data_IF_546322076903
#
_entry.id   IF_546322076903
#
_cell.length_a   1.000
_cell.length_b   1.000
_cell.length_c   1.000
_cell.angle_alpha   90.00
_cell.angle_beta   90.00
_cell.angle_gamma   90.00
#
_symmetry.space_group_name_H-M   'P 1'
#
loop_
_entity.id
_entity.type
_entity.pdbx_description
1 polymer ?
#
# COMPACT_ATOMS: atom_id res chain seq x y z
N UNK A 1 3.45 27.60 37.23
CA UNK A 1 4.11 28.89 36.64
C UNK A 1 2.60 29.71 35.78
N UNK A 2 1.49 29.06 36.03
CA UNK A 2 0.17 29.51 35.58
C UNK A 2 -0.30 29.29 33.98
N UNK A 3 0.25 28.69 33.62
CA UNK A 3 0.35 28.47 31.41
C UNK A 3 -0.85 27.50 31.32
N UNK A 4 -2.12 27.47 32.63
CA UNK A 4 -2.64 26.14 32.05
C UNK A 4 -4.17 26.85 33.45
N UNK A 5 -5.17 26.51 32.70
CA UNK A 5 -6.26 26.13 33.57
C UNK A 5 -6.96 24.88 33.20
N UNK A 6 -8.05 24.53 34.10
CA UNK A 6 -9.37 23.83 33.72
C UNK A 6 -10.41 24.42 33.20
N UNK A 7 -10.63 23.93 32.08
CA UNK A 7 -12.04 24.61 31.52
C UNK A 7 -13.20 23.51 31.62
N UNK A 8 -14.45 23.74 31.82
CA UNK A 8 -15.90 23.61 31.84
C UNK A 8 -16.70 23.90 30.82
N UNK A 9 -16.44 24.70 29.74
CA UNK A 9 -16.63 25.10 28.47
C UNK A 9 -17.12 23.65 27.62
N UNK A 10 -18.74 24.03 27.34
CA UNK A 10 -18.16 22.53 26.43
C UNK A 10 -17.80 23.31 25.24
N UNK A 11 -17.58 21.96 24.37
CA UNK A 11 -16.56 22.80 23.13
C UNK A 11 -17.64 24.14 21.78
N UNK A 12 -18.54 24.19 21.54
CA UNK A 12 -19.57 24.92 21.62
C UNK A 12 -19.18 26.37 21.45
N UNK A 13 -19.66 26.34 23.19
CA UNK A 13 -19.31 27.76 23.60
C UNK A 13 -18.02 27.77 23.57
N UNK A 14 -16.71 27.45 24.23
CA UNK A 14 -15.10 27.25 24.21
C UNK A 14 -15.04 28.34 22.78
N UNK A 15 -16.07 27.37 21.69
CA UNK A 15 -15.70 27.98 20.29
C UNK A 15 -16.20 29.33 19.73
N UNK A 16 -17.21 30.12 20.43
CA UNK A 16 -17.50 31.13 20.54
C UNK A 16 -16.60 32.14 21.73
N UNK A 17 -15.83 31.69 22.45
CA UNK A 17 -14.70 32.88 22.76
C UNK A 17 -13.90 32.61 22.16
N UNK A 18 -13.20 31.38 21.78
CA UNK A 18 -11.91 31.49 20.38
C UNK A 18 -12.18 32.14 19.90
N UNK A 19 -13.54 32.20 18.81
CA UNK A 19 -14.00 33.12 17.83
C UNK A 19 -13.62 34.34 17.92
N UNK A 20 -14.10 34.90 19.15
CA UNK A 20 -14.09 36.35 19.57
C UNK A 20 -12.60 36.85 20.23
N UNK A 21 -11.65 35.66 20.05
CA UNK A 21 -10.65 36.08 20.39
C UNK A 21 -10.57 36.64 22.10
N UNK A 22 -11.55 36.01 22.62
CA UNK A 22 -11.66 36.48 24.32
C UNK A 22 -11.97 35.30 25.11
N UNK A 23 -11.13 35.32 26.00
CA UNK A 23 -10.98 34.48 27.47
C UNK A 23 -12.34 33.85 28.14
N UNK A 24 -12.19 32.38 28.41
CA UNK A 24 -13.51 32.27 28.98
C UNK A 24 -13.41 32.40 30.14
N UNK A 25 -14.87 32.22 31.19
CA UNK A 25 -14.34 32.51 32.80
C UNK A 25 -13.61 31.98 33.37
N UNK A 26 -13.31 30.69 32.88
CA UNK A 26 -12.37 30.04 33.67
C UNK A 26 -11.19 30.33 33.67
N UNK A 27 -10.19 30.72 32.52
CA UNK A 27 -9.23 30.87 32.35
C UNK A 27 -8.78 31.80 33.17
N UNK A 28 -9.26 33.08 34.67
CA UNK A 28 -9.34 33.69 35.24
C UNK A 28 -8.60 32.75 36.43
N UNK A 29 -9.34 31.62 36.90
CA UNK A 29 -9.44 30.77 37.67
C UNK A 29 -7.92 31.11 38.70
N UNK A 30 -7.90 30.73 40.03
CA UNK A 30 -6.25 30.34 40.30
C UNK A 30 -5.37 29.46 40.27
N UNK A 31 -4.47 29.81 40.45
CA UNK A 31 -3.85 28.80 40.95
C UNK A 31 -4.04 26.90 41.68
N UNK A 32 -4.33 27.54 42.78
CA UNK A 32 -5.01 26.49 43.56
C UNK A 32 -6.17 26.23 43.01
N UNK A 33 -7.03 26.72 42.19
CA UNK A 33 -8.90 26.31 42.32
C UNK A 33 -8.20 25.13 40.77
N UNK A 34 -7.23 25.82 39.85
CA UNK A 34 -6.66 25.05 38.84
C UNK A 34 -6.29 23.59 38.76
N UNK A 35 -5.43 23.67 40.08
CA UNK A 35 -4.21 22.71 40.87
C UNK A 35 -5.29 21.06 41.41
N UNK A 36 -7.01 22.00 42.22
CA UNK A 36 -8.18 21.24 42.68
C UNK A 36 -8.93 20.66 41.88
N UNK A 37 -9.06 21.35 40.95
CA UNK A 37 -10.06 21.01 39.35
C UNK A 37 -9.39 19.80 38.96
N UNK A 38 -7.74 20.18 38.56
CA UNK A 38 -6.87 18.70 37.81
C UNK A 38 -7.04 17.59 38.60
N UNK A 39 -6.84 17.74 40.11
CA UNK A 39 -6.77 16.49 41.13
C UNK A 39 -8.01 15.76 40.84
N UNK A 40 -9.13 16.73 40.66
CA UNK A 40 -10.77 16.19 40.36
C UNK A 40 -10.79 15.49 39.11
N UNK A 41 -9.90 15.39 37.99
CA UNK A 41 -9.81 15.55 36.72
C UNK A 41 -9.50 13.32 36.67
N UNK A 42 -8.43 13.63 37.55
CA UNK A 42 -7.64 12.33 37.91
C UNK A 42 -8.24 11.54 38.69
N UNK A 43 -8.83 12.13 39.67
CA UNK A 43 -9.52 11.21 40.66
C UNK A 43 -10.96 11.08 40.34
N UNK A 44 -11.42 11.28 38.97
CA UNK A 44 -12.50 10.75 38.04
C UNK A 44 -14.39 11.81 38.66
N UNK A 45 -13.93 12.63 39.22
CA UNK A 45 -14.88 13.55 39.75
C UNK A 45 -15.98 14.15 38.57
N UNK A 46 -15.05 14.06 37.30
CA UNK A 46 -15.70 14.32 35.94
C UNK A 46 -16.24 13.29 34.78
N UNK A 47 -17.16 13.56 33.77
CA UNK A 47 -17.53 12.79 33.39
C UNK A 47 -16.50 12.45 31.30
N UNK A 48 -16.73 12.16 30.85
CA UNK A 48 -15.89 12.14 29.53
C UNK A 48 -16.61 13.00 28.86
N UNK A 49 -15.06 14.30 28.47
CA UNK A 49 -15.87 15.31 27.84
C UNK A 49 -16.13 16.41 28.67
N UNK A 50 -16.33 16.58 30.02
CA UNK A 50 -16.65 17.54 30.77
C UNK A 50 -15.88 18.47 31.13
N UNK A 51 -14.97 17.88 31.24
CA UNK A 51 -13.52 19.01 31.75
C UNK A 51 -12.04 18.50 30.93
N UNK A 52 -11.36 19.61 30.61
CA UNK A 52 -10.62 19.84 29.45
C UNK A 52 -9.41 20.63 30.17
N UNK A 53 -7.79 19.94 30.47
CA UNK A 53 -7.22 21.40 30.77
C UNK A 53 -6.73 22.02 29.61
N UNK A 54 -6.11 23.67 30.04
CA UNK A 54 -6.13 24.31 28.53
C UNK A 54 -4.96 24.65 28.90
N UNK A 55 -3.81 25.20 28.12
CA UNK A 55 -2.56 25.67 27.86
C UNK A 55 -3.41 27.28 27.59
N UNK A 56 -2.30 28.14 28.27
CA UNK A 56 -2.74 30.14 28.51
C UNK A 56 -2.43 29.95 27.12
N UNK A 57 -2.17 30.49 26.24
CA UNK A 57 -1.69 31.03 25.27
C UNK A 57 -2.61 32.31 24.43
N UNK A 58 -2.18 33.22 23.37
CA UNK A 58 -2.86 34.23 23.22
C UNK A 58 -4.03 34.55 22.94
N UNK A 59 -5.21 34.51 23.41
CA UNK A 59 -6.59 34.75 22.86
C UNK A 59 -6.56 35.54 21.70
N UNK A 60 -5.81 36.84 21.57
CA UNK A 60 -5.72 36.83 20.31
C UNK A 60 -5.34 37.20 19.31
N UNK A 61 -4.45 35.71 18.97
CA UNK A 61 -3.53 35.13 17.66
C UNK A 61 -4.57 34.87 16.87
N UNK A 62 -3.59 35.53 15.73
CA UNK A 62 -4.55 35.46 14.06
C UNK A 62 -5.32 34.29 13.78
N UNK A 63 -4.42 33.15 14.05
CA UNK A 63 -4.98 31.54 13.82
C UNK A 63 -5.60 30.96 15.28
N UNK A 64 -6.82 30.42 14.99
CA UNK A 64 -7.66 30.06 15.82
C UNK A 64 -7.57 28.87 16.42
N UNK A 65 -6.72 27.83 15.54
CA UNK A 65 -5.97 26.90 16.47
C UNK A 65 -4.90 26.95 17.62
N UNK A 66 -4.56 27.67 17.85
CA UNK A 66 -3.20 28.50 18.72
C UNK A 66 -4.01 29.17 20.07
N UNK A 67 -5.06 29.08 19.51
CA UNK A 67 -6.18 29.82 21.18
C UNK A 67 -6.40 29.22 21.60
N UNK A 68 -5.69 28.88 23.41
CA UNK A 68 -6.21 28.13 24.17
C UNK A 68 -6.14 26.72 24.04
N UNK A 69 -5.39 26.18 23.36
CA UNK A 69 -5.61 25.06 22.80
C UNK A 69 -5.99 23.75 24.29
N UNK A 70 -6.49 22.47 24.26
CA UNK A 70 -6.44 21.61 25.05
C UNK A 70 -5.16 20.75 24.98
N UNK A 71 -4.72 20.84 26.32
CA UNK A 71 -3.73 19.63 26.57
C UNK A 71 -4.12 18.33 26.97
N UNK A 72 -5.06 18.20 28.13
CA UNK A 72 -5.65 16.84 28.17
C UNK A 72 -7.45 17.23 28.45
N UNK A 73 -8.02 15.45 28.13
CA UNK A 73 -9.04 15.52 28.29
C UNK A 73 -9.55 14.40 29.04
N UNK A 74 -10.61 14.15 29.40
CA UNK A 74 -11.12 13.13 30.37
C UNK A 74 -11.71 12.08 29.17
N UNK A 75 -11.23 11.27 29.27
CA UNK A 75 -11.91 9.76 28.51
C UNK A 75 -12.61 8.34 29.39
N UNK A 76 -13.68 7.58 29.36
CA UNK A 76 -13.93 6.57 30.01
C UNK A 76 -13.54 5.60 29.30
N UNK A 77 -13.00 5.70 28.00
CA UNK A 77 -12.44 4.03 27.29
C UNK A 77 -11.23 3.44 27.71
N UNK A 78 -11.42 2.56 28.24
CA UNK A 78 -9.84 1.57 28.24
C UNK A 78 -8.76 1.91 27.40
N UNK A 79 -7.61 1.90 28.00
CA UNK A 79 -6.25 1.65 26.69
C UNK A 79 -6.11 0.08 26.23
N UNK A 80 -5.78 0.70 25.46
CA UNK A 80 -5.97 -1.02 24.72
C UNK A 80 -4.45 -1.72 24.79
N UNK A 81 -3.81 -1.25 25.60
CA UNK A 81 -2.77 -1.95 25.98
C UNK A 81 -2.90 -2.18 27.61
N UNK A 82 -2.59 -3.93 28.09
CA UNK A 82 -3.42 -4.40 28.86
C UNK A 82 -2.70 -3.74 30.13
N UNK A 83 -1.38 -3.53 30.26
CA UNK A 83 -1.18 -3.28 31.49
C UNK A 83 -1.12 -1.61 32.29
N UNK A 84 -1.63 -1.18 31.12
CA UNK A 84 -2.67 0.27 31.24
C UNK A 84 -3.94 0.04 31.37
N UNK A 85 -4.68 -0.50 30.67
CA UNK A 85 -6.29 -0.81 30.39
C UNK A 85 -6.56 0.57 31.31
N UNK A 86 -7.93 0.41 32.30
CA UNK A 86 -8.22 1.63 32.82
C UNK A 86 -7.51 2.37 33.91
N UNK A 87 -6.70 1.99 34.17
CA UNK A 87 -5.68 3.07 35.64
C UNK A 87 -5.73 4.57 35.29
N UNK A 88 -5.66 4.64 33.90
CA UNK A 88 -5.70 6.49 33.38
C UNK A 88 -6.80 6.65 32.62
N UNK A 89 -7.74 7.92 33.20
CA UNK A 89 -9.05 8.50 32.53
C UNK A 89 -8.57 9.78 32.01
N UNK A 90 -8.08 10.45 32.07
CA UNK A 90 -7.30 11.58 31.58
C UNK A 90 -5.88 11.40 30.99
N UNK A 91 -5.99 11.91 29.47
CA UNK A 91 -5.26 11.90 28.59
C UNK A 91 -4.74 13.13 27.88
N UNK A 92 -3.10 13.33 27.45
CA UNK A 92 -3.16 14.60 26.79
C UNK A 92 -3.39 14.02 25.60
N UNK A 93 -3.55 15.39 24.65
CA UNK A 93 -3.88 15.71 23.34
C UNK A 93 -1.81 15.68 22.44
N UNK A 94 -1.99 15.19 21.49
CA UNK A 94 -1.02 15.28 20.70
C UNK A 94 0.07 16.78 20.93
N UNK A 95 -0.53 17.15 20.97
CA UNK A 95 0.69 18.45 21.37
C UNK A 95 0.90 18.46 22.12
N UNK A 96 0.60 18.24 23.52
CA UNK A 96 1.52 18.76 24.78
C UNK A 96 2.50 17.89 25.08
N UNK A 97 2.00 15.91 24.84
CA UNK A 97 2.71 14.86 24.79
C UNK A 97 3.70 14.96 23.83
N UNK A 98 3.95 15.32 22.53
CA UNK A 98 4.97 15.39 22.18
C UNK A 98 5.94 16.31 22.76
N UNK A 99 5.20 17.78 22.96
CA UNK A 99 6.25 18.38 23.38
C UNK A 99 7.25 18.05 24.41
N UNK A 100 6.50 17.38 25.17
CA UNK A 100 7.07 17.16 26.73
C UNK A 100 8.20 15.60 26.21
N UNK A 101 7.66 14.75 25.23
CA UNK A 101 8.32 13.75 24.95
C UNK A 101 9.66 14.07 24.32
N UNK A 102 9.28 14.98 23.38
CA UNK A 102 10.78 15.51 22.68
C UNK A 102 11.62 15.87 23.46
N UNK A 103 11.65 17.18 24.11
CA UNK A 103 12.46 17.62 25.67
C UNK A 103 13.22 16.23 26.17
N UNK A 104 11.66 15.35 26.95
CA UNK A 104 12.65 14.49 27.84
C UNK A 104 13.33 13.14 27.16
N UNK A 105 13.17 12.99 25.88
CA UNK A 105 13.86 12.39 24.91
C UNK A 105 15.65 12.91 24.52
N UNK A 106 15.57 14.37 24.67
CA UNK A 106 16.53 15.22 23.75
C UNK A 106 16.40 15.31 22.46
N UNK A 107 15.37 15.33 21.82
CA UNK A 107 15.10 15.68 20.24
C UNK A 107 15.61 16.72 19.91
N UNK A 108 16.38 17.12 18.82
CA UNK A 108 17.40 18.36 17.93
C UNK A 108 16.20 18.33 16.84
N UNK A 109 16.00 17.63 16.13
CA UNK A 109 15.60 17.25 14.94
C UNK A 109 14.11 16.68 14.64
N UNK A 110 12.60 17.55 14.46
CA UNK A 110 11.46 17.28 14.18
C UNK A 110 11.40 17.23 13.22
N UNK A 111 11.21 16.03 12.48
CA UNK A 111 10.60 15.91 10.84
C UNK A 111 9.45 15.60 10.49
N UNK A 112 8.29 16.32 10.18
CA UNK A 112 7.08 15.90 9.59
C UNK A 112 6.14 16.83 8.74
N UNK A 113 5.07 15.97 8.80
CA UNK A 113 4.76 16.87 7.30
C UNK A 113 3.95 18.19 7.62
N UNK A 114 4.09 18.86 6.72
CA UNK A 114 3.49 20.40 6.76
C UNK A 114 2.06 20.67 7.21
N UNK A 115 1.47 19.55 7.51
CA UNK A 115 -0.06 19.46 8.43
C UNK A 115 0.21 19.44 9.58
N UNK A 116 1.46 19.50 10.33
CA UNK A 116 1.34 19.25 11.28
C UNK A 116 2.03 21.03 12.18
N UNK A 117 2.49 22.16 11.04
CA UNK A 117 2.90 23.35 11.26
C UNK A 117 2.46 23.90 12.48
N UNK A 118 1.08 23.66 12.65
CA UNK A 118 0.20 24.74 13.57
C UNK A 118 0.67 23.90 14.91
N UNK A 119 1.37 22.53 14.78
CA UNK A 119 1.08 22.02 16.11
C UNK A 119 2.77 22.59 16.59
N UNK A 120 3.67 23.09 16.13
CA UNK A 120 4.96 23.92 16.50
C UNK A 120 4.51 24.54 17.16
N UNK A 121 3.60 25.69 16.78
CA UNK A 121 3.39 27.13 17.39
C UNK A 121 2.78 26.90 18.75
N UNK A 122 1.94 25.61 18.77
CA UNK A 122 1.13 25.00 20.45
C UNK A 122 2.40 24.22 21.08
N UNK A 123 2.96 23.89 20.89
CA UNK A 123 4.29 23.11 21.45
C UNK A 123 4.83 23.95 22.07
N UNK A 124 5.60 25.38 21.15
CA UNK A 124 6.54 26.43 21.75
C UNK A 124 6.06 26.92 22.93
N UNK A 125 4.88 27.45 23.23
CA UNK A 125 3.99 27.88 24.19
C UNK A 125 4.84 26.64 25.25
N UNK A 126 4.35 25.16 25.60
CA UNK A 126 4.93 24.39 26.68
C UNK A 126 6.66 24.88 26.98
N UNK A 127 7.30 24.81 25.82
CA UNK A 127 8.84 25.12 26.00
C UNK A 127 9.11 26.59 26.35
N UNK A 128 8.67 27.11 26.27
CA UNK A 128 8.37 28.65 26.85
C UNK A 128 8.03 28.56 28.34
N UNK A 129 6.88 28.27 28.70
CA UNK A 129 6.35 27.60 30.10
C UNK A 129 7.66 27.32 31.28
N UNK A 130 8.61 26.02 30.49
CA UNK A 130 9.34 25.16 30.70
C UNK A 130 10.78 25.71 31.20
N UNK A 131 11.03 27.06 29.93
CA UNK A 131 12.01 27.75 29.70
C UNK A 131 13.26 26.23 28.95
N UNK A 132 12.76 25.48 27.80
CA UNK A 132 13.07 24.59 26.96
C UNK A 132 13.69 25.26 25.95
N UNK A 133 14.60 24.45 25.00
CA UNK A 133 14.84 24.88 23.77
C UNK A 133 13.63 24.00 23.12
N UNK A 134 13.73 24.99 22.17
CA UNK A 134 12.56 23.93 21.26
C UNK A 134 13.76 23.14 19.94
N UNK A 135 13.35 22.01 19.54
CA UNK A 135 14.16 21.02 18.62
C UNK A 135 14.22 22.04 17.08
N UNK A 136 15.01 22.04 16.56
CA UNK A 136 15.14 22.25 15.11
C UNK A 136 13.64 21.70 14.12
N UNK A 137 12.36 22.09 13.53
CA UNK A 137 11.75 21.41 12.64
C UNK A 137 11.92 21.97 11.02
N UNK A 138 11.72 20.09 10.45
CA UNK A 138 12.07 20.40 9.61
C UNK A 138 10.46 19.83 8.55
N UNK A 139 9.72 20.43 7.98
CA UNK A 139 8.06 20.35 7.07
C UNK A 139 8.68 19.12 5.61
N UNK A 140 7.96 18.52 5.68
CA UNK A 140 7.78 18.03 4.13
C UNK A 140 6.63 17.91 3.73
N UNK A 141 6.15 18.42 2.17
CA UNK A 141 4.99 18.01 1.79
C UNK A 141 4.08 16.89 1.60
N UNK A 142 2.93 16.89 1.96
CA UNK A 142 1.98 15.95 1.07
C UNK A 142 2.60 15.03 0.41
N UNK A 143 2.59 14.12 0.36
CA UNK A 143 2.70 12.84 -0.67
C UNK A 143 1.18 12.36 -0.88
N UNK A 144 0.68 11.96 -1.91
CA UNK A 144 -0.15 11.78 -2.70
C UNK A 144 -0.20 10.58 -3.61
N UNK A 145 -0.59 9.17 -3.76
CA UNK A 145 -0.21 8.34 -4.38
C UNK A 145 -1.82 8.10 -5.55
N UNK A 146 -1.70 8.75 -6.54
CA UNK A 146 -2.25 8.87 -7.58
C UNK A 146 -3.74 7.87 -7.69
N UNK A 147 -3.18 6.91 -7.72
CA UNK A 147 -4.10 5.24 -7.78
C UNK A 147 -4.90 5.06 -6.78
N UNK A 148 -4.64 5.75 -5.38
CA UNK A 148 -5.40 5.11 -4.39
C UNK A 148 -6.07 6.34 -3.59
N UNK A 149 -6.09 7.02 -4.22
CA UNK A 149 -7.24 8.15 -3.94
C UNK A 149 -6.67 9.06 -1.97
N UNK A 150 -7.44 9.49 -1.46
CA UNK A 150 -7.68 10.11 -0.37
C UNK A 150 -7.92 8.31 0.57
N UNK A 151 -6.86 7.22 1.17
CA UNK A 151 -8.03 6.70 2.03
C UNK A 151 -6.78 6.85 3.61
N UNK A 152 -7.90 6.56 4.53
CA UNK A 152 -7.38 6.83 5.88
C UNK A 152 -7.55 5.54 6.69
N UNK A 153 -6.55 5.51 7.88
CA UNK A 153 -6.57 4.27 8.43
C UNK A 153 -7.38 3.64 8.63
N UNK A 154 -8.41 4.77 9.61
CA UNK A 154 -9.54 4.18 9.88
C UNK A 154 -10.82 3.77 9.21
N UNK A 155 -10.72 4.10 7.62
CA UNK A 155 -11.60 3.70 6.42
C UNK A 155 -11.23 2.13 6.39
N UNK A 156 -9.81 2.11 6.24
CA UNK A 156 -9.15 0.62 5.87
C UNK A 156 -9.88 -0.45 7.18
N UNK A 157 -9.25 0.01 8.27
CA UNK A 157 -9.72 -1.27 9.26
C UNK A 157 -11.10 -1.04 9.27
N UNK A 158 -12.10 0.07 9.08
CA UNK A 158 -13.53 -0.23 9.05
C UNK A 158 -14.07 -1.52 8.08
N UNK A 159 -13.51 -0.78 6.38
CA UNK A 159 -13.54 -1.95 5.71
C UNK A 159 -12.89 -3.21 5.64
N UNK A 160 -11.66 -3.53 6.12
CA UNK A 160 -11.61 -5.18 6.76
C UNK A 160 -12.44 -5.55 7.33
N UNK A 161 -12.92 -5.22 8.87
CA UNK A 161 -13.80 -5.11 9.56
C UNK A 161 -14.99 -5.86 8.92
N UNK A 162 -15.79 -5.45 8.25
CA UNK A 162 -16.38 -5.41 6.82
C UNK A 162 -16.43 -6.72 5.74
N UNK A 163 -15.30 -6.89 5.76
CA UNK A 163 -15.01 -8.09 5.26
C UNK A 163 -14.58 -7.56 3.34
N UNK A 164 -14.73 -6.09 3.03
CA UNK A 164 -14.20 -6.06 1.84
C UNK A 164 -12.88 -5.58 1.44
N UNK A 165 -12.24 -5.96 2.58
CA UNK A 165 -11.05 -6.30 2.37
C UNK A 165 -10.65 -7.62 3.22
N UNK A 166 -9.33 -8.31 2.71
CA UNK A 166 -9.40 -9.38 3.84
C UNK A 166 -8.30 -9.55 4.31
N UNK A 167 -7.66 -7.97 4.57
CA UNK A 167 -6.94 -8.00 5.68
C UNK A 167 -5.54 -6.55 5.36
N UNK A 168 -4.94 -6.14 6.03
CA UNK A 168 -3.64 -5.37 6.19
C UNK A 168 -2.81 -5.37 4.70
N UNK A 169 -2.81 -6.84 4.40
CA UNK A 169 -1.93 -6.97 3.46
C UNK A 169 -2.62 -7.67 1.91
N UNK A 170 -4.55 -6.96 1.99
CA UNK A 170 -4.83 -7.29 0.41
C UNK A 170 -4.14 -6.68 -0.39
N UNK A 171 -4.27 -7.11 -1.78
CA UNK A 171 -3.61 -6.24 -2.67
C UNK A 171 -3.97 -4.86 -3.14
N UNK A 172 -4.94 -4.81 -2.95
CA UNK A 172 -6.08 -3.45 -3.09
C UNK A 172 -5.37 -2.47 -2.26
N UNK A 173 -4.46 -2.25 -1.06
CA UNK A 173 -4.75 -1.24 -0.20
C UNK A 173 -2.88 -1.04 -0.66
N UNK A 174 -3.05 0.46 -0.09
CA UNK A 174 -1.83 1.03 -0.21
C UNK A 174 -0.51 0.88 0.86
N UNK A 175 -1.22 -0.25 1.63
CA UNK A 175 0.39 -0.44 2.84
C UNK A 175 1.20 -1.09 2.58
N UNK A 176 2.50 -0.74 3.70
CA UNK A 176 3.82 -1.72 3.40
C UNK A 176 3.38 -3.08 3.66
N UNK A 177 2.57 -3.94 4.02
CA UNK A 177 1.91 -4.86 4.07
C UNK A 177 1.70 -5.65 2.67
N UNK A 178 0.61 -4.67 1.69
CA UNK A 178 0.46 -5.14 0.15
C UNK A 178 1.09 -5.15 -0.15
N UNK A 179 2.27 -4.34 -0.42
CA UNK A 179 3.35 -3.89 -1.50
C UNK A 179 4.37 -4.90 -0.82
N UNK A 180 5.05 -5.00 0.20
CA UNK A 180 6.23 -6.41 0.77
C UNK A 180 4.96 -7.93 -0.03
N UNK A 181 3.95 -7.96 0.35
CA UNK A 181 3.23 -9.18 -0.35
C UNK A 181 2.92 -9.98 -1.65
N UNK A 182 3.24 -8.38 -2.41
CA UNK A 182 2.82 -8.38 -4.16
C UNK A 182 4.10 -8.37 -4.85
N UNK A 183 5.58 -8.18 -3.64
CA UNK A 183 6.45 -8.32 -4.33
C UNK A 183 7.71 -6.78 -4.87
N UNK A 184 6.52 -6.23 -4.42
CA UNK A 184 7.72 -4.62 -4.27
C UNK A 184 8.80 -4.64 -2.80
N UNK A 185 10.44 -4.53 -4.00
CA UNK A 185 10.91 -4.35 -2.86
C UNK A 185 11.06 -2.99 -2.22
N UNK A 186 11.52 -3.03 -0.73
CA UNK A 186 12.16 -2.41 0.02
C UNK A 186 12.99 -0.88 -0.44
N UNK A 187 13.71 -1.26 -1.51
CA UNK A 187 14.64 -0.76 -1.56
C UNK A 187 14.30 0.24 -3.11
N UNK A 188 13.00 -0.22 -3.50
CA UNK A 188 12.33 0.88 -4.35
C UNK A 188 11.81 1.85 -3.85
N UNK A 189 11.17 2.12 -2.34
CA UNK A 189 10.49 2.75 -2.16
C UNK A 189 11.44 3.88 -1.60
N UNK A 190 12.38 3.11 -0.72
CA UNK A 190 13.68 3.94 -0.08
C UNK A 190 14.43 4.95 -1.48
N UNK A 191 14.65 4.27 -2.25
CA UNK A 191 15.30 4.97 -3.84
C UNK A 191 14.40 6.20 -3.78
N UNK A 192 12.69 6.13 -4.02
CA UNK A 192 11.75 6.72 -4.48
C UNK A 192 11.98 8.33 -3.31
N UNK A 193 11.93 8.13 -2.02
CA UNK A 193 11.83 8.89 -1.14
C UNK A 193 13.03 9.53 -0.59
N UNK A 194 14.14 8.83 -0.51
CA UNK A 194 15.12 9.29 -0.91
C UNK A 194 15.46 10.16 -2.19
N UNK A 195 15.44 10.11 -3.13
CA UNK A 195 15.47 11.12 -4.46
C UNK A 195 14.33 12.72 -4.40
N UNK A 196 13.12 11.86 -3.74
CA UNK A 196 12.02 13.23 -3.41
C UNK A 196 12.97 14.23 -2.40
N UNK A 197 13.97 13.51 -1.38
CA UNK A 197 14.06 14.32 -0.11
C UNK A 197 13.21 15.25 0.52
N UNK A 198 13.63 16.04 1.85
CA UNK A 198 12.79 16.91 2.35
C UNK A 198 12.81 18.16 2.31
N UNK A 199 11.70 18.28 1.58
CA UNK A 199 11.09 19.99 0.89
C UNK A 199 9.66 19.94 1.24
N UNK A 200 8.98 21.37 1.26
CA UNK A 200 7.35 21.62 1.47
C UNK A 200 6.88 21.41 0.74
N UNK A 201 7.16 20.85 -0.69
CA UNK A 201 6.47 21.01 -1.88
C UNK A 201 5.77 20.00 -1.94
N UNK A 202 4.30 19.89 -1.81
CA UNK A 202 3.38 18.74 -2.33
C UNK A 202 3.32 17.92 -3.60
N UNK A 203 3.65 16.58 -3.55
CA UNK A 203 4.04 15.52 -4.46
C UNK A 203 3.08 14.93 -4.80
N UNK A 204 2.67 14.71 -6.03
CA UNK A 204 2.40 13.71 -6.68
C UNK A 204 2.96 12.57 -7.06
N UNK A 205 2.60 11.14 -6.48
CA UNK A 205 3.30 10.03 -7.11
C UNK A 205 2.32 9.20 -7.78
N UNK A 206 2.92 8.59 -9.45
CA UNK A 206 2.44 7.55 -9.21
C UNK A 206 3.11 5.88 -9.21
N UNK A 207 2.47 5.25 -8.95
CA UNK A 207 2.66 3.57 -8.99
C UNK A 207 3.91 3.08 -9.73
N UNK A 208 3.40 3.93 -10.90
CA UNK A 208 4.19 3.23 -11.97
C UNK A 208 5.82 3.82 -11.73
N UNK A 209 6.25 5.33 -10.98
CA UNK A 209 7.36 5.10 -10.79
C UNK A 209 8.39 3.60 -9.64
N UNK A 210 7.50 3.90 -8.64
CA UNK A 210 7.64 2.30 -8.11
C UNK A 210 7.62 1.26 -8.70
N UNK A 211 6.79 0.87 -9.49
CA UNK A 211 7.03 -0.12 -10.56
C UNK A 211 8.45 -0.35 -11.04
N UNK A 212 8.66 0.85 -11.82
CA UNK A 212 9.53 1.59 -13.15
C UNK A 212 11.06 1.23 -11.85
N UNK A 213 10.85 1.14 -10.71
CA UNK A 213 12.52 0.97 -9.99
C UNK A 213 12.14 -0.44 -8.95
N UNK A 214 11.15 -0.33 -9.07
CA UNK A 214 10.85 -2.32 -8.31
C UNK A 214 11.41 -3.00 -9.78
N UNK A 215 11.24 -3.06 -10.95
CA UNK A 215 10.92 -3.74 -12.00
C UNK A 215 12.82 -3.87 -12.33
N UNK A 216 13.23 -2.62 -12.11
CA UNK A 216 15.11 -2.78 -12.69
C UNK A 216 15.86 -3.38 -11.37
N UNK A 217 15.14 -3.95 -10.09
CA UNK A 217 15.58 -4.32 -8.97
C UNK A 217 15.39 -6.21 -9.66
N UNK A 218 14.23 -6.49 -9.81
CA UNK A 218 13.52 -7.99 -9.73
C UNK A 218 14.07 -8.83 -11.39
N UNK A 219 13.96 -7.74 -11.99
CA UNK A 219 14.03 -8.76 -13.33
C UNK A 219 15.08 -9.03 -13.73
N UNK A 220 16.61 -8.90 -12.83
CA UNK A 220 17.86 -9.80 -13.62
C UNK A 220 17.34 -10.74 -12.86
N UNK A 221 17.11 -11.21 -12.20
CA UNK A 221 16.35 -12.36 -11.08
C UNK A 221 15.41 -13.03 -11.30
N UNK A 222 14.49 -12.62 -12.05
CA UNK A 222 13.22 -13.34 -11.81
C UNK A 222 12.93 -14.04 -13.12
N UNK A 223 12.37 -15.42 -12.49
CA UNK A 223 12.42 -16.46 -13.35
C UNK A 223 11.25 -16.52 -14.15
N UNK A 224 10.99 -16.75 -15.99
CA UNK A 224 9.87 -16.62 -16.58
C UNK A 224 9.12 -17.64 -16.36
N UNK A 225 7.80 -17.29 -16.37
CA UNK A 225 6.85 -18.76 -16.49
C UNK A 225 5.96 -18.37 -17.35
N UNK A 226 4.59 -19.22 -17.66
CA UNK A 226 3.93 -18.96 -18.42
C UNK A 226 2.26 -19.05 -17.86
N UNK A 227 1.53 -18.16 -17.65
CA UNK A 227 0.56 -17.78 -16.84
C UNK A 227 -0.70 -17.41 -18.16
N UNK A 228 -1.90 -18.32 -17.79
CA UNK A 228 -2.70 -18.12 -19.15
C UNK A 228 -3.83 -17.72 -18.34
N UNK A 229 -4.29 -16.32 -18.21
CA UNK A 229 -5.69 -16.50 -17.35
C UNK A 229 -6.71 -16.19 -18.44
N UNK A 230 -8.01 -16.96 -17.89
CA UNK A 230 -9.35 -16.91 -18.61
C UNK A 230 -9.15 -17.79 -19.93
N UNK A 231 -8.24 -19.14 -19.42
CA UNK A 231 -7.88 -19.98 -20.54
C UNK A 231 -8.81 -20.49 -22.02
N UNK A 232 -8.37 -20.37 -23.08
CA UNK A 232 -9.14 -20.94 -24.45
C UNK A 232 -8.11 -21.64 -24.90
N UNK A 233 -8.79 -22.94 -25.14
CA UNK A 233 -8.34 -24.16 -25.85
C UNK A 233 -8.20 -23.93 -27.16
N UNK A 234 -6.88 -24.19 -27.71
CA UNK A 234 -6.64 -24.39 -29.19
C UNK A 234 -5.91 -25.91 -29.56
N UNK A 235 -6.65 -26.29 -30.24
CA UNK A 235 -6.88 -27.88 -30.91
C UNK A 235 -5.28 -27.77 -32.16
N UNK A 236 -4.24 -28.02 -32.17
CA UNK A 236 -3.63 -28.54 -33.22
C UNK A 236 -3.61 -29.49 -33.98
N UNK A 237 -3.89 -29.44 -35.25
CA UNK A 237 -3.82 -30.68 -36.72
C UNK A 237 -2.39 -30.48 -36.73
N UNK A 238 -2.19 -31.91 -36.55
CA UNK A 238 -0.53 -32.23 -37.51
C UNK A 238 0.35 -32.16 -37.08
N UNK A 239 0.69 -31.37 -35.53
CA UNK A 239 1.65 -31.45 -34.61
C UNK A 239 1.68 -32.87 -33.73
N UNK A 240 2.91 -33.43 -33.43
CA UNK A 240 3.44 -34.68 -33.27
C UNK A 240 3.74 -34.16 -32.11
N UNK A 241 3.56 -35.08 -30.76
CA UNK A 241 3.87 -34.54 -29.62
C UNK A 241 5.49 -34.34 -29.03
N UNK A 242 5.52 -33.18 -28.45
CA UNK A 242 7.01 -32.79 -28.08
C UNK A 242 7.13 -31.97 -26.47
N UNK A 243 7.96 -32.41 -26.32
CA UNK A 243 8.40 -31.13 -25.24
C UNK A 243 9.11 -29.51 -25.42
N UNK A 244 8.44 -28.01 -25.31
CA UNK A 244 8.60 -26.99 -25.25
C UNK A 244 10.37 -26.87 -23.98
N UNK A 245 11.31 -26.35 -24.36
CA UNK A 245 12.71 -25.55 -23.99
C UNK A 245 12.49 -24.30 -23.95
N UNK A 246 11.50 -23.70 -22.77
CA UNK A 246 11.65 -21.93 -23.19
C UNK A 246 12.61 -22.12 -22.07
N UNK A 247 13.66 -20.73 -22.04
CA UNK A 247 14.69 -20.52 -21.09
C UNK A 247 13.86 -19.67 -19.89
N UNK A 248 14.38 -20.16 -18.59
CA UNK A 248 14.23 -19.83 -17.46
C UNK A 248 14.40 -18.37 -16.89
N UNK A 249 15.71 -17.95 -17.54
CA UNK A 249 15.67 -16.80 -17.52
C UNK A 249 16.41 -15.96 -19.34
N UNK A 250 15.75 -15.41 -19.90
CA UNK A 250 16.30 -15.27 -21.06
C UNK A 250 17.33 -14.53 -21.42
N UNK A 251 18.03 -13.49 -21.03
CA UNK A 251 18.89 -13.06 -20.94
C UNK A 251 20.20 -13.50 -20.29
N UNK A 252 19.93 -14.77 -19.45
CA UNK A 252 21.08 -15.41 -18.58
C UNK A 252 20.67 -16.84 -19.22
N UNK A 253 21.07 -17.53 -20.68
CA UNK A 253 20.56 -19.13 -20.81
C UNK A 253 21.51 -19.92 -20.05
N UNK A 254 22.37 -19.74 -19.25
CA UNK A 254 23.19 -20.58 -17.86
C UNK A 254 22.23 -20.87 -16.81
N UNK A 255 21.39 -20.12 -16.99
CA UNK A 255 20.09 -20.73 -15.67
C UNK A 255 18.99 -21.73 -16.00
N UNK A 256 19.25 -21.96 -17.23
CA UNK A 256 18.51 -23.80 -17.79
C UNK A 256 17.17 -23.31 -18.27
N UNK A 257 16.52 -24.43 -18.65
CA UNK A 257 15.55 -24.29 -19.46
C UNK A 257 14.27 -24.64 -18.51
N UNK A 258 12.87 -24.27 -18.84
CA UNK A 258 11.95 -24.80 -18.10
C UNK A 258 11.32 -26.21 -19.26
N UNK A 259 10.51 -27.46 -18.91
CA UNK A 259 9.71 -28.60 -19.76
C UNK A 259 8.81 -28.59 -19.66
N UNK A 260 8.26 -28.35 -20.92
CA UNK A 260 6.82 -28.26 -20.64
C UNK A 260 6.44 -29.24 -21.93
N UNK A 261 5.80 -30.70 -21.04
CA UNK A 261 5.02 -31.15 -22.42
C UNK A 261 3.98 -30.80 -23.11
N UNK A 262 4.06 -31.01 -24.35
CA UNK A 262 2.74 -30.42 -25.30
C UNK A 262 2.27 -31.83 -26.38
N UNK A 263 1.22 -32.15 -25.93
CA UNK A 263 0.45 -32.88 -27.30
C UNK A 263 0.00 -32.21 -28.52
N UNK A 264 -1.16 -32.45 -28.88
CA UNK A 264 -1.70 -31.65 -29.77
C UNK A 264 -3.05 -30.27 -29.29
N UNK A 265 -2.37 -30.29 -28.19
CA UNK A 265 -3.39 -29.32 -27.81
C UNK A 265 -2.52 -27.91 -26.61
N UNK A 266 -2.98 -26.85 -26.84
CA UNK A 266 -2.62 -25.77 -26.11
C UNK A 266 -3.60 -25.15 -25.40
N UNK A 267 -3.37 -24.23 -23.69
CA UNK A 267 -4.67 -23.36 -23.48
C UNK A 267 -3.65 -21.80 -23.92
N UNK A 268 -4.53 -20.46 -24.96
CA UNK A 268 -4.33 -19.42 -24.68
C UNK A 268 -5.54 -18.40 -24.40
N UNK A 269 -4.80 -17.36 -23.44
CA UNK A 269 -5.47 -15.98 -22.76
C UNK A 269 -6.41 -16.02 -23.70
N UNK A 270 -7.67 -15.73 -23.11
CA UNK A 270 -9.04 -14.84 -23.30
C UNK A 270 -8.99 -13.73 -24.54
N UNK A 271 -7.78 -12.64 -23.80
CA UNK A 271 -7.50 -11.43 -25.04
C UNK A 271 -6.40 -11.98 -26.08
N UNK A 272 -5.89 -12.49 -26.13
CA UNK A 272 -4.90 -13.34 -27.18
C UNK A 272 -6.33 -14.04 -28.55
N UNK A 273 -7.13 -14.70 -27.88
CA UNK A 273 -8.30 -15.55 -28.68
C UNK A 273 -9.00 -14.45 -29.33
N UNK A 274 -9.42 -13.79 -28.92
CA UNK A 274 -10.48 -12.81 -29.09
C UNK A 274 -9.86 -11.46 -30.51
N UNK A 275 -8.60 -11.74 -30.20
CA UNK A 275 -7.34 -11.21 -31.29
C UNK A 275 -7.35 -11.46 -32.81
N UNK A 276 -7.44 -13.32 -32.50
CA UNK A 276 -7.28 -14.53 -33.45
C UNK A 276 -8.72 -13.85 -34.88
N UNK A 277 -7.99 -14.14 -36.40
CA UNK A 277 -8.52 -14.13 -37.45
C UNK A 277 -8.19 -15.54 -37.99
N UNK A 278 -9.68 -16.10 -39.13
CA UNK A 278 -9.26 -17.21 -39.39
C UNK A 278 -7.89 -17.15 -40.31
N UNK A 279 -7.47 -18.23 -40.67
CA UNK A 279 -6.02 -18.36 -41.99
C UNK A 279 -4.93 -17.02 -41.30
N UNK A 280 -4.89 -16.98 -40.29
CA UNK A 280 -3.82 -16.35 -39.18
C UNK A 280 -3.05 -17.10 -38.82
N UNK A 281 -1.66 -16.69 -39.29
CA UNK A 281 -0.41 -17.30 -38.90
C UNK A 281 0.80 -17.11 -37.39
N UNK A 282 0.31 -17.37 -36.69
CA UNK A 282 0.86 -17.07 -35.26
C UNK A 282 2.18 -17.89 -34.92
N UNK A 283 2.69 -17.47 -33.90
CA UNK A 283 4.17 -18.17 -33.19
C UNK A 283 3.50 -18.58 -31.85
N UNK A 284 3.54 -20.10 -31.54
CA UNK A 284 3.40 -20.35 -29.44
C UNK A 284 4.64 -19.91 -29.35
N UNK A 285 5.27 -19.14 -28.34
CA UNK A 285 6.42 -18.56 -27.45
C UNK A 285 7.30 -20.16 -27.41
N UNK A 286 8.51 -19.92 -27.93
CA UNK A 286 9.11 -21.18 -27.49
C UNK A 286 9.27 -22.80 -28.00
N UNK A 287 7.73 -22.94 -29.00
CA UNK A 287 7.70 -23.79 -28.96
C UNK A 287 7.31 -24.34 -30.67
N UNK A 288 6.22 -23.57 -31.75
CA UNK A 288 6.14 -23.67 -32.87
C UNK A 288 5.26 -22.75 -33.69
N UNK A 289 4.94 -22.59 -35.24
CA UNK A 289 4.16 -21.58 -35.68
C UNK A 289 3.16 -22.30 -36.14
N UNK A 290 1.79 -22.43 -35.61
CA UNK A 290 0.52 -22.12 -36.09
C UNK A 290 -0.31 -21.24 -36.89
N UNK A 291 -1.27 -21.96 -37.94
CA UNK A 291 -2.33 -21.46 -38.51
C UNK A 291 -3.70 -21.60 -38.29
N UNK A 292 -4.85 -20.31 -38.15
CA UNK A 292 -5.35 -20.54 -37.70
C UNK A 292 -6.72 -21.20 -38.70
N UNK A 293 -7.43 -22.09 -38.40
CA UNK A 293 -7.77 -22.51 -39.34
C UNK A 293 -9.57 -22.22 -38.72
N UNK A 294 -10.28 -22.38 -37.80
CA UNK A 294 -11.52 -21.75 -37.16
C UNK A 294 -11.24 -21.89 -35.95
N UNK A 295 -12.26 -20.36 -35.70
CA UNK A 295 -12.27 -20.05 -34.31
C UNK A 295 -13.86 -20.06 -33.78
N UNK A 296 -14.15 -20.91 -33.01
CA UNK A 296 -15.29 -21.49 -32.54
C UNK A 296 -15.27 -21.23 -31.43
N UNK A 297 -16.12 -22.16 -29.75
CA UNK A 297 -15.95 -22.29 -28.56
C UNK A 297 -14.35 -22.52 -28.38
N UNK A 298 -13.98 -23.53 -28.74
CA UNK A 298 -12.58 -23.47 -29.11
C UNK A 298 -11.79 -23.41 -30.53
N UNK A 299 -10.70 -23.26 -30.32
CA UNK A 299 -9.49 -22.90 -31.84
C UNK A 299 -9.41 -24.02 -31.95
N UNK A 300 -9.41 -24.47 -33.72
CA UNK A 300 -8.20 -25.05 -34.46
C UNK A 300 -7.72 -24.57 -34.89
N UNK A 301 -6.17 -24.72 -35.45
CA UNK A 301 -5.04 -24.53 -36.40
C UNK A 301 -4.29 -25.62 -36.15
N UNK A 302 -3.59 -25.46 -37.59
CA UNK A 302 -2.84 -26.12 -37.94
C UNK A 302 -0.86 -26.02 -37.99
N UNK A 303 -0.29 -26.72 -37.71
CA UNK A 303 1.34 -27.46 -37.58
C UNK A 303 1.52 -26.42 -39.03
N UNK A 304 2.45 -25.10 -38.56
CA UNK A 304 2.76 -24.81 -39.70
C UNK A 304 4.51 -25.26 -39.44
N UNK A 305 5.22 -25.97 -40.11
CA UNK A 305 6.75 -25.96 -40.46
C UNK A 305 7.76 -24.61 -40.50
N UNK A 306 7.82 -24.03 -39.68
CA UNK A 306 8.99 -22.70 -39.95
C UNK A 306 9.77 -22.28 -38.86
N UNK A 307 10.84 -21.64 -38.97
CA UNK A 307 11.34 -20.81 -38.36
C UNK A 307 10.74 -19.23 -37.63
N UNK A 308 11.10 -19.11 -36.45
CA UNK A 308 10.98 -17.34 -35.88
C UNK A 308 10.87 -16.36 -37.17
N UNK A 309 11.68 -16.53 -37.68
CA UNK A 309 12.23 -15.42 -38.86
C UNK A 309 11.06 -14.95 -39.11
N UNK A 310 10.45 -15.99 -40.06
CA UNK A 310 9.05 -16.04 -41.35
C UNK A 310 7.93 -15.39 -40.54
N UNK A 311 7.79 -15.37 -38.72
CA UNK A 311 6.50 -14.45 -38.13
C UNK A 311 7.35 -13.26 -38.23
N UNK A 312 8.64 -13.36 -37.73
CA UNK A 312 8.78 -11.45 -37.55
C UNK A 312 9.34 -10.77 -38.51
N UNK A 313 9.36 -11.41 -39.85
CA UNK A 313 9.16 -10.53 -41.17
C UNK A 313 8.02 -10.14 -41.62
N UNK A 314 6.57 -11.36 -41.02
CA UNK A 314 5.27 -11.15 -41.37
C UNK A 314 4.90 -9.93 -40.11
N UNK A 315 5.41 -9.40 -39.19
CA UNK A 315 5.07 -8.85 -38.16
C UNK A 315 4.02 -9.84 -36.89
N UNK A 316 4.11 -11.01 -37.87
CA UNK A 316 3.09 -11.64 -37.20
C UNK A 316 3.05 -11.94 -35.43
N UNK A 317 2.32 -12.26 -35.15
CA UNK A 317 2.01 -12.69 -33.53
C UNK A 317 2.63 -13.37 -32.79
N UNK A 318 3.52 -12.93 -31.07
CA UNK A 318 3.99 -14.21 -30.65
C UNK A 318 2.72 -14.07 -29.81
N UNK A 319 2.46 -15.42 -28.81
CA UNK A 319 1.86 -15.35 -28.09
C UNK A 319 2.27 -16.55 -26.66
N UNK A 320 1.97 -16.52 -25.38
CA UNK A 320 2.27 -17.26 -24.79
C UNK A 320 1.13 -18.58 -24.59
N UNK A 321 1.28 -19.30 -23.72
CA UNK A 321 0.53 -20.35 -24.14
C UNK A 321 0.77 -21.44 -22.55
N UNK A 322 -0.23 -22.41 -22.06
CA UNK A 322 -0.29 -23.08 -20.67
C UNK A 322 -0.95 -24.38 -21.52
N UNK A 323 0.10 -25.60 -20.77
CA UNK A 323 -0.41 -27.27 -20.81
C UNK A 323 -1.86 -27.33 -20.20
N UNK A 324 -2.62 -28.16 -21.40
CA UNK A 324 -3.77 -28.11 -20.50
C UNK A 324 -3.73 -29.08 -19.32
N UNK A 325 -3.26 -29.47 -18.84
CA UNK A 325 -3.04 -30.73 -17.80
C UNK A 325 -1.71 -29.62 -17.37
N UNK A 326 -1.86 -28.59 -17.14
CA UNK A 326 -1.01 -27.30 -15.87
C UNK A 326 -1.67 -27.23 -14.68
N UNK A 327 -1.24 -26.55 -14.19
CA UNK A 327 -1.79 -26.19 -12.80
C UNK A 327 -2.48 -25.06 -12.54
N UNK A 328 -3.54 -24.94 -11.74
CA UNK A 328 -4.72 -23.57 -11.42
C UNK A 328 -3.43 -22.86 -11.00
N UNK A 329 -3.70 -21.68 -11.43
CA UNK A 329 -3.25 -20.04 -10.47
C UNK A 329 -4.56 -19.29 -10.61
N UNK A 330 -4.74 -18.44 -9.26
CA UNK A 330 -5.41 -17.56 -9.53
C UNK A 330 -3.80 -16.25 -8.26
N UNK A 331 -4.35 -15.34 -9.55
CA UNK A 331 -3.42 -13.76 -9.30
C UNK A 331 -4.47 -12.75 -8.95
N UNK A 332 -3.92 -12.50 -7.31
CA UNK A 332 -4.74 -11.44 -6.94
C UNK A 332 -4.07 -10.16 -7.25
N UNK A 333 -4.60 -9.67 -7.73
CA UNK A 333 -4.72 -7.61 -8.10
C UNK A 333 -4.95 -6.84 -7.88
N UNK A 334 -4.44 -5.35 -7.60
CA UNK A 334 -5.25 -4.36 -7.08
C UNK A 334 -6.90 -4.47 -7.98
N UNK A 335 -7.12 -4.66 -9.01
CA UNK A 335 -8.46 -4.40 -9.66
C UNK A 335 -9.26 -5.70 -9.64
N UNK A 336 -8.17 -6.69 -8.41
CA UNK A 336 -9.25 -8.19 -8.65
C UNK A 336 -8.69 -9.02 -8.72
N UNK A 337 -9.19 -10.45 -8.55
CA UNK A 337 -8.68 -11.90 -8.64
C UNK A 337 -8.64 -12.21 -10.54
N UNK A 338 -7.68 -12.77 -10.84
CA UNK A 338 -7.92 -13.14 -12.03
C UNK A 338 -7.43 -15.07 -11.80
N UNK A 339 -8.02 -15.72 -12.58
CA UNK A 339 -7.70 -17.20 -12.28
C UNK A 339 -7.92 -17.56 -13.95
N UNK A 340 -6.72 -18.90 -13.60
CA UNK A 340 -6.25 -19.51 -15.22
C UNK A 340 -5.34 -20.54 -15.32
N UNK A 341 -4.63 -20.67 -15.96
CA UNK A 341 -3.63 -21.91 -15.62
C UNK A 341 -2.58 -21.79 -16.26
N UNK A 342 -1.58 -22.27 -15.53
CA UNK A 342 -0.01 -22.02 -15.23
C UNK A 342 0.84 -23.58 -15.69
N UNK A 343 2.19 -23.27 -16.40
CA UNK A 343 2.77 -24.77 -16.47
C UNK A 343 3.22 -25.14 -14.96
N UNK A 344 3.80 -26.50 -15.10
CA UNK A 344 3.62 -26.88 -13.63
C UNK A 344 4.68 -26.44 -12.72
N UNK A 345 5.92 -26.29 -13.64
CA UNK A 345 7.11 -25.78 -13.04
C UNK A 345 7.47 -24.50 -12.34
N UNK A 346 5.78 -23.43 -11.69
CA UNK A 346 5.54 -22.54 -11.33
C UNK A 346 6.16 -22.59 -9.68
N UNK A 347 5.24 -24.07 -9.49
CA UNK A 347 5.38 -24.67 -7.92
C UNK A 347 7.16 -24.50 -7.72
N UNK A 348 8.23 -24.18 -8.44
CA UNK A 348 9.19 -24.01 -7.88
C UNK A 348 9.84 -22.91 -7.17
N UNK A 349 9.12 -21.99 -7.24
CA UNK A 349 9.05 -20.45 -7.25
C UNK A 349 8.57 -20.20 -5.97
N UNK A 350 7.76 -20.84 -4.71
CA UNK A 350 7.47 -20.37 -4.02
C UNK A 350 7.86 -19.33 -3.37
N UNK A 351 7.24 -18.38 -2.72
CA UNK A 351 7.86 -17.00 -1.66
C UNK A 351 8.83 -16.31 -3.06
N UNK A 352 8.89 -16.48 -3.85
CA UNK A 352 9.70 -15.95 -4.76
C UNK A 352 9.06 -14.80 -6.26
N UNK A 353 9.46 -13.95 -6.19
CA UNK A 353 8.86 -12.87 -7.55
C UNK A 353 9.86 -13.68 -8.92
N UNK A 354 8.39 -13.99 -9.75
CA UNK A 354 9.03 -14.40 -10.89
C UNK A 354 8.38 -13.38 -12.09
N UNK A 355 8.17 -13.33 -13.39
CA UNK A 355 7.80 -12.78 -14.57
C UNK A 355 6.69 -13.91 -15.54
N UNK A 356 5.41 -13.45 -15.25
CA UNK A 356 4.35 -14.20 -15.62
C UNK A 356 4.75 -13.67 -17.31
N UNK A 357 4.85 -14.85 -18.57
CA UNK A 357 5.63 -13.43 -19.59
C UNK A 357 4.31 -13.12 -20.55
N UNK A 358 4.58 -11.81 -20.51
CA UNK A 358 3.62 -10.80 -21.45
C UNK A 358 2.63 -10.38 -20.44
N UNK A 359 2.03 -10.87 -19.38
CA UNK A 359 1.62 -10.97 -17.74
C UNK A 359 2.03 -9.77 -17.10
N UNK A 360 3.35 -10.18 -16.36
CA UNK A 360 3.70 -9.31 -15.47
C UNK A 360 4.27 -9.76 -14.35
N UNK A 361 4.89 -8.92 -13.79
CA UNK A 361 5.69 -9.63 -12.48
C UNK A 361 4.41 -9.83 -11.35
N UNK A 362 4.76 -11.20 -10.81
CA UNK A 362 3.80 -11.82 -9.99
C UNK A 362 5.39 -12.54 -8.74
N UNK A 363 4.70 -12.15 -7.17
CA UNK A 363 5.09 -13.24 -6.38
C UNK A 363 4.36 -14.09 -6.19
N UNK A 364 4.98 -15.88 -6.18
CA UNK A 364 3.67 -16.83 -5.39
C UNK A 364 3.99 -16.89 -4.17
N UNK A 365 2.41 -16.92 -3.68
CA UNK A 365 2.34 -16.54 -2.11
C UNK A 365 2.18 -18.12 -1.63
N UNK A 366 1.50 -18.79 -2.54
CA UNK A 366 1.39 -20.04 -1.66
C UNK A 366 0.75 -20.92 -2.83
N UNK A 367 0.98 -22.31 -2.51
CA UNK A 367 0.30 -23.58 -3.15
C UNK A 367 -0.96 -23.91 -2.29
N UNK A 368 -2.01 -24.49 -2.36
CA UNK A 368 -3.44 -24.67 -1.20
C UNK A 368 -4.24 -25.76 -2.49
N UNK A 369 -4.57 -26.82 -2.31
CA UNK A 369 -5.87 -27.77 -2.74
C UNK A 369 -5.43 -27.61 -4.20
N UNK A 370 -4.11 -27.67 -4.31
CA UNK A 370 -3.81 -27.69 -5.84
C UNK A 370 -3.65 -26.49 -6.72
N UNK A 371 -3.87 -25.59 -6.03
CA UNK A 371 -4.11 -24.22 -6.38
C UNK A 371 -3.01 -23.07 -6.20
N UNK A 372 -2.20 -22.76 -6.86
CA UNK A 372 -1.64 -21.64 -6.69
C UNK A 372 -2.31 -20.08 -6.55
N UNK A 373 -1.85 -19.77 -5.74
CA UNK A 373 -2.11 -18.24 -5.39
C UNK A 373 -1.11 -17.59 -5.61
N UNK A 374 -1.04 -16.57 -6.40
CA UNK A 374 0.27 -15.38 -6.87
C UNK A 374 -0.46 -13.79 -6.51
N UNK A 375 0.56 -12.91 -6.54
CA UNK A 375 0.31 -11.64 -5.84
C UNK A 375 0.84 -10.75 -7.30
N UNK A 376 -0.12 -9.75 -7.82
CA UNK A 376 0.79 -9.09 -8.81
C UNK A 376 1.34 -7.91 -8.08
N UNK A 377 3.14 -7.70 -8.97
CA UNK A 377 3.85 -6.32 -8.32
C UNK A 377 3.26 -5.64 -9.60
N UNK A 378 3.36 -6.01 -10.61
CA UNK A 378 3.46 -5.27 -11.35
C UNK A 378 3.23 -5.44 -13.09
N UNK A 379 3.13 -4.67 -14.38
CA UNK A 379 3.20 -5.39 -15.37
C UNK A 379 4.46 -5.22 -16.27
#
# INVERSE_FOLDING_TARGET
KGGGYVCFCSQREFKEYKDRGKPCPHREQSIGDTLNHWKEMLGGAFEAGSAVLRVKTDMGHSDPAIRDWVAFRVLDTPHPRPEIGDRYRVWPLLDFESAVEDHLLGITHIIRGKDLIDSEHRQQYIYRYFNWEYPLTLHWGRVKIHEFGKMSTSEIGAAIKTGRYTGWDDPRLPTIRSLRRRGIQSQALRKLFTELGVNETDIGLSMENIYGENRKMIDENARRYFFTPEPVRVIIKDASPTVAKPLLHPPDPRRGHRKIPVKNEVLISREDAKKLKNNELIRLKDLYNIKITKINKTIEAEYEKGEINIIREKNGRIIHWAPPDGIKVEVLTPKGKESGIGEHEIVESIEQVVQFERYGFVRIDSIKNGIITAYLAHK
#
